data_IF_831008613975
#
_entry.id   IF_831008613975
#
_cell.length_a   1.000
_cell.length_b   1.000
_cell.length_c   1.000
_cell.angle_alpha   90.00
_cell.angle_beta   90.00
_cell.angle_gamma   90.00
#
_symmetry.space_group_name_H-M   'P 1'
#
loop_
_entity.id
_entity.type
_entity.pdbx_description
1 polymer ?
#
# COMPACT_ATOMS: atom_id res chain seq x y z
N UNK A 1 3.32 7.43 20.92
CA UNK A 1 4.05 6.38 20.69
C UNK A 1 4.81 6.59 18.97
N UNK A 2 6.23 7.13 19.38
CA UNK A 2 7.32 7.01 18.40
C UNK A 2 6.91 5.91 17.40
N UNK A 3 7.16 6.04 16.50
CA UNK A 3 7.58 5.13 14.93
C UNK A 3 8.71 5.17 14.61
N UNK A 4 9.40 3.79 14.34
CA UNK A 4 10.60 3.78 13.67
C UNK A 4 10.37 3.44 12.14
N UNK A 5 11.59 3.79 11.32
CA UNK A 5 11.36 3.01 9.57
C UNK A 5 11.64 1.34 10.48
N UNK A 6 10.67 0.84 9.59
CA UNK A 6 11.55 -0.79 9.48
C UNK A 6 12.40 -1.42 8.70
N UNK A 7 12.89 -0.61 7.38
CA UNK A 7 13.30 -0.67 6.57
C UNK A 7 14.96 -1.13 6.68
N UNK A 8 15.69 -2.06 6.80
CA UNK A 8 17.42 -1.97 6.67
C UNK A 8 18.08 -1.22 5.94
N UNK A 9 19.25 -0.51 6.51
CA UNK A 9 19.71 0.47 6.59
C UNK A 9 18.86 2.47 6.67
N UNK A 10 17.70 2.29 7.54
CA UNK A 10 16.90 3.74 7.76
C UNK A 10 17.10 3.28 9.34
N UNK A 11 17.51 4.19 9.66
CA UNK A 11 17.26 4.29 11.82
C UNK A 11 16.32 5.14 11.71
N UNK A 12 15.47 6.05 11.14
CA UNK A 12 14.06 6.56 11.17
C UNK A 12 13.85 6.31 12.67
N UNK A 13 13.38 7.70 13.39
CA UNK A 13 12.26 7.29 14.30
C UNK A 13 11.74 9.14 14.09
N UNK A 14 10.10 8.96 14.16
CA UNK A 14 9.05 10.18 14.67
C UNK A 14 8.60 9.88 15.57
N UNK A 15 7.98 11.28 15.88
CA UNK A 15 7.06 11.20 17.54
C UNK A 15 6.12 10.63 16.68
N UNK A 16 5.38 10.79 15.80
CA UNK A 16 4.42 10.32 15.18
C UNK A 16 4.59 9.66 14.10
N UNK A 17 3.59 8.60 13.17
CA UNK A 17 4.12 8.41 11.64
C UNK A 17 3.54 9.28 10.91
N UNK A 18 4.06 9.62 10.38
CA UNK A 18 4.70 11.08 9.45
C UNK A 18 2.99 11.06 8.44
N UNK A 19 2.40 9.35 8.19
CA UNK A 19 1.69 9.75 6.94
C UNK A 19 0.33 10.36 7.33
N UNK A 20 0.48 10.38 9.11
CA UNK A 20 -0.46 11.12 9.74
C UNK A 20 -0.48 12.44 10.37
N UNK A 21 0.69 13.27 9.93
CA UNK A 21 0.78 14.83 9.70
C UNK A 21 0.17 15.03 8.80
N UNK A 22 -0.47 14.85 7.46
CA UNK A 22 -1.65 15.41 6.17
C UNK A 22 -2.60 14.73 6.88
N UNK A 23 -3.89 16.02 6.69
CA UNK A 23 -5.10 15.25 6.36
C UNK A 23 -5.24 14.37 5.17
N UNK A 24 -6.25 13.21 4.91
CA UNK A 24 -6.31 12.20 4.19
C UNK A 24 -6.84 13.16 3.02
N UNK A 25 -6.12 13.13 1.71
CA UNK A 25 -7.46 13.90 0.51
C UNK A 25 -8.36 12.49 -0.28
N UNK A 26 -8.53 11.47 0.46
CA UNK A 26 -9.32 10.30 -0.44
C UNK A 26 -10.41 10.32 0.37
N UNK A 27 -10.10 10.45 2.17
CA UNK A 27 -11.22 9.98 2.92
C UNK A 27 -11.50 11.03 4.17
N UNK A 28 -10.57 11.97 3.80
CA UNK A 28 -10.98 13.62 5.00
C UNK A 28 -10.56 12.54 6.16
N UNK A 29 -10.00 12.04 6.66
CA UNK A 29 -9.72 11.46 7.97
C UNK A 29 -8.80 12.60 8.16
N UNK A 30 -8.76 13.40 9.12
CA UNK A 30 -7.88 14.52 9.78
C UNK A 30 -6.70 14.09 10.12
N UNK A 31 -6.03 15.11 10.66
CA UNK A 31 -4.42 14.86 11.50
C UNK A 31 -4.59 14.13 12.29
N UNK A 32 -3.50 13.01 12.30
CA UNK A 32 -3.54 11.84 13.70
C UNK A 32 -4.61 10.66 13.29
N UNK A 33 -5.76 10.83 12.70
CA UNK A 33 -6.53 10.00 12.70
C UNK A 33 -6.11 8.87 11.75
N UNK A 34 -6.72 8.01 11.57
CA UNK A 34 -6.43 6.66 10.95
C UNK A 34 -7.18 6.79 9.75
N UNK A 35 -6.60 6.41 8.66
CA UNK A 35 -7.93 6.63 7.26
C UNK A 35 -9.22 5.02 7.36
N UNK A 36 -10.24 5.87 7.03
CA UNK A 36 -11.23 4.62 7.15
C UNK A 36 -11.62 4.05 5.90
N UNK A 37 -11.78 2.67 5.69
CA UNK A 37 -12.36 2.57 4.54
C UNK A 37 -13.74 2.79 3.67
N UNK A 38 -14.11 2.74 2.98
CA UNK A 38 -15.29 2.96 1.90
C UNK A 38 -16.60 2.44 3.07
N UNK A 39 -16.27 0.65 3.43
CA UNK A 39 -16.85 0.13 3.83
C UNK A 39 -17.27 1.31 5.35
N UNK A 40 -16.96 1.83 5.70
CA UNK A 40 -16.81 2.59 6.84
C UNK A 40 -15.89 1.79 7.80
N UNK A 41 -15.48 0.79 8.49
CA UNK A 41 -14.42 0.18 9.02
C UNK A 41 -12.89 0.81 8.97
N UNK A 42 -12.63 1.13 10.09
CA UNK A 42 -11.32 2.07 10.55
C UNK A 42 -11.02 1.15 11.60
N UNK A 43 -9.70 1.31 11.64
CA UNK A 43 -9.18 0.98 12.39
C UNK A 43 -7.45 0.55 12.59
N UNK A 44 -6.69 0.15 14.07
CA UNK A 44 -5.55 -0.25 13.94
C UNK A 44 -4.54 -0.52 12.40
N UNK A 45 -5.31 -1.87 12.13
CA UNK A 45 -5.26 -2.56 11.06
C UNK A 45 -5.09 -2.01 9.92
N UNK A 46 -5.73 -0.94 9.36
CA UNK A 46 -5.86 -0.20 7.90
C UNK A 46 -5.03 0.17 7.64
N UNK A 47 -4.60 0.15 6.74
CA UNK A 47 -3.62 1.03 5.72
C UNK A 47 -3.97 2.11 5.57
N UNK A 48 -2.77 3.34 5.99
CA UNK A 48 -3.48 4.58 5.10
C UNK A 48 -3.42 4.45 3.88
N UNK A 49 -4.26 5.26 2.70
CA UNK A 49 -4.06 5.36 1.34
C UNK A 49 -2.83 6.18 0.81
N UNK A 50 -2.73 5.30 0.02
CA UNK A 50 -1.24 5.89 -0.91
C UNK A 50 -1.28 7.22 -0.80
N UNK A 51 -2.35 8.14 -1.83
CA UNK A 51 -1.97 9.27 -1.45
C UNK A 51 -2.36 10.02 -0.48
N UNK A 52 -2.38 9.59 0.63
CA UNK A 52 -2.00 10.36 1.66
C UNK A 52 -0.30 10.08 2.33
N UNK A 53 -0.15 9.02 1.82
CA UNK A 53 1.41 9.03 2.32
C UNK A 53 2.50 9.51 1.22
N UNK A 54 2.13 10.09 -0.10
CA UNK A 54 2.67 10.75 -1.38
C UNK A 54 2.34 12.33 -0.79
N UNK A 55 1.17 12.67 -0.13
CA UNK A 55 0.99 14.08 0.47
C UNK A 55 2.08 14.17 1.36
N UNK A 56 2.55 13.30 2.34
CA UNK A 56 3.25 13.67 3.46
C UNK A 56 5.15 13.71 3.22
N UNK A 57 4.76 12.72 2.14
CA UNK A 57 6.14 12.71 1.03
C UNK A 57 6.36 14.10 0.80
N UNK A 58 5.86 14.70 -0.13
CA UNK A 58 5.98 16.01 -0.77
C UNK A 58 6.06 17.42 0.17
N UNK A 59 5.20 16.95 1.44
CA UNK A 59 5.00 18.23 2.54
C UNK A 59 6.34 18.04 3.08
N UNK A 60 7.04 16.54 2.95
CA UNK A 60 8.52 16.87 3.79
C UNK A 60 8.54 16.32 5.24
N UNK A 61 7.43 15.56 5.60
CA UNK A 61 6.98 14.99 6.61
C UNK A 61 8.27 14.04 7.30
N UNK A 62 8.47 13.00 6.24
CA UNK A 62 9.15 11.74 6.17
C UNK A 62 11.04 12.75 6.57
N UNK A 63 10.99 13.89 6.01
CA UNK A 63 12.01 13.75 5.96
C UNK A 63 13.34 13.71 4.56
N UNK A 64 14.69 14.11 4.77
CA UNK A 64 15.72 13.10 4.07
C UNK A 64 16.01 11.68 4.14
N UNK A 65 15.08 10.72 3.55
CA UNK A 65 15.52 9.81 3.81
C UNK A 65 17.11 9.19 2.98
N UNK A 66 17.87 8.25 4.25
CA UNK A 66 18.83 7.82 3.21
C UNK A 66 18.94 7.13 1.99
N UNK A 67 18.08 6.57 2.22
CA UNK A 67 17.29 5.71 1.04
C UNK A 67 16.62 6.20 -0.18
N UNK A 68 16.13 7.37 0.38
CA UNK A 68 15.12 8.07 -0.82
C UNK A 68 13.49 7.16 -1.01
N UNK A 69 13.33 6.29 0.05
CA UNK A 69 11.68 4.97 -0.17
C UNK A 69 11.27 5.24 1.12
N UNK A 70 11.33 6.00 2.07
CA UNK A 70 10.49 6.07 3.11
C UNK A 70 9.11 6.61 2.77
N UNK A 71 8.97 6.88 1.80
CA UNK A 71 7.18 6.95 1.64
C UNK A 71 7.27 6.03 0.06
N UNK A 72 6.81 4.37 0.28
CA UNK A 72 6.28 4.00 -0.66
C UNK A 72 5.09 3.89 -0.62
N UNK A 73 4.43 3.89 -1.84
CA UNK A 73 3.32 4.11 -2.65
C UNK A 73 2.96 2.71 -2.27
N UNK A 74 1.87 2.46 -1.63
CA UNK A 74 0.94 1.35 -1.86
C UNK A 74 0.74 0.87 -2.94
N UNK A 75 1.18 1.67 -4.15
CA UNK A 75 0.50 1.72 -5.55
C UNK A 75 1.24 0.37 -6.51
N UNK A 76 2.50 0.05 -5.84
CA UNK A 76 2.93 -1.03 -6.41
C UNK A 76 2.43 -2.58 -5.47
N UNK A 77 1.56 -2.71 -4.63
CA UNK A 77 1.40 -3.91 -3.86
C UNK A 77 -0.03 -4.04 -4.11
N UNK A 78 -0.74 -3.49 -4.77
CA UNK A 78 -2.40 -3.81 -5.97
C UNK A 78 -2.36 -4.83 -6.61
N UNK A 79 -0.96 -5.49 -6.73
CA UNK A 79 -1.05 -6.95 -7.40
C UNK A 79 -2.47 -7.27 -7.11
N UNK A 80 -3.35 -8.07 -8.01
CA UNK A 80 -4.69 -8.25 -7.84
C UNK A 80 -4.05 -9.58 -6.66
N UNK A 81 -4.84 -9.80 -5.24
CA UNK A 81 -5.25 -11.31 -5.44
C UNK A 81 -5.24 -12.43 -6.32
N UNK A 82 -4.63 -12.64 -7.24
CA UNK A 82 -4.69 -13.89 -8.15
C UNK A 82 -4.46 -15.06 -7.37
N UNK A 83 -5.59 -15.87 -7.40
CA UNK A 83 -5.97 -17.04 -7.22
C UNK A 83 -5.38 -17.69 -8.12
N UNK A 84 -4.10 -18.26 -8.49
CA UNK A 84 -3.28 -18.41 -9.22
C UNK A 84 -3.87 -20.15 -9.01
N UNK A 85 -5.30 -20.73 -9.22
CA UNK A 85 -5.46 -21.74 -9.43
C UNK A 85 -5.30 -22.34 -10.55
N UNK A 86 -4.54 -22.81 -11.24
CA UNK A 86 -3.84 -23.99 -11.90
C UNK A 86 -4.59 -24.16 -13.73
N UNK A 87 -3.77 -23.81 -14.37
CA UNK A 87 -3.54 -24.08 -16.13
C UNK A 87 -4.54 -25.34 -16.51
N UNK A 88 -4.99 -24.82 -17.25
CA UNK A 88 -5.07 -26.09 -18.72
C UNK A 88 -5.09 -27.02 -18.53
N UNK A 89 -5.96 -28.12 -18.64
CA UNK A 89 -6.00 -29.54 -19.92
C UNK A 89 -7.38 -29.30 -21.16
N UNK A 90 -6.63 -28.25 -21.81
CA UNK A 90 -8.02 -28.96 -23.37
C UNK A 90 -6.69 -28.94 -24.41
N UNK A 91 -6.57 -30.33 -24.90
CA UNK A 91 -5.65 -30.50 -26.01
C UNK A 91 -5.68 -32.20 -25.83
N UNK A 92 -6.83 -33.28 -27.22
CA UNK A 92 -6.59 -32.57 -28.20
C UNK A 92 -7.83 -33.74 -28.42
N UNK A 93 -8.42 -32.44 -30.04
CA UNK A 93 -9.02 -33.30 -30.88
C UNK A 93 -7.99 -33.89 -32.19
N UNK A 94 -8.32 -35.23 -32.18
CA UNK A 94 -8.04 -35.59 -33.56
C UNK A 94 -9.13 -35.88 -34.70
N UNK A 95 -9.24 -35.62 -35.52
CA UNK A 95 -9.96 -35.77 -36.49
C UNK A 95 -9.69 -37.18 -37.31
N UNK A 96 -9.58 -38.08 -37.58
CA UNK A 96 -9.55 -38.81 -38.72
C UNK A 96 -11.30 -39.91 -39.54
N UNK A 97 -11.12 -39.22 -40.49
CA UNK A 97 -12.06 -39.23 -41.76
C UNK A 97 -12.28 -40.62 -41.85
N UNK A 98 -13.53 -41.05 -42.32
CA UNK A 98 -14.03 -42.58 -43.82
C UNK A 98 -12.59 -42.82 -44.54
N UNK A 99 -12.61 -43.65 -44.57
CA UNK A 99 -12.93 -44.86 -46.09
C UNK A 99 -13.81 -45.92 -45.61
#
# INVERSE_FOLDING_TARGET
>A
MTTSCKRDGCDRTWPRDPVLEVECPTCRASIGTKCKRPSGHGGNFVHPHGSRDNLAFDEGYYGICPLDICAETLEDMDGPDTPTEEDEDTTEQVSIGAF
#
